data_IF_365843611849
#
_entry.id   IF_365843611849
#
_cell.length_a   1.000
_cell.length_b   1.000
_cell.length_c   1.000
_cell.angle_alpha   90.00
_cell.angle_beta   90.00
_cell.angle_gamma   90.00
#
_symmetry.space_group_name_H-M   'P 1'
#
loop_
_entity.id
_entity.type
_entity.pdbx_description
1 polymer ?
#
# COMPACT_ATOMS: atom_id res chain seq x y z
N UNK A 1 49.37 29.57 -11.83
CA UNK A 1 49.23 28.56 -12.78
C UNK A 1 48.51 27.61 -11.42
N UNK A 2 47.21 27.87 -11.22
CA UNK A 2 46.99 26.67 -10.34
C UNK A 2 46.49 25.72 -10.62
N UNK A 3 47.01 24.81 -9.72
CA UNK A 3 47.76 23.36 -10.31
C UNK A 3 46.06 22.50 -10.28
N UNK A 4 46.78 21.54 -11.19
CA UNK A 4 45.76 20.58 -11.62
C UNK A 4 45.27 19.25 -10.63
N UNK A 5 45.16 19.79 -9.37
CA UNK A 5 44.78 18.99 -8.23
C UNK A 5 43.53 19.18 -7.71
N UNK A 6 43.56 20.94 -7.87
CA UNK A 6 42.13 22.05 -7.10
C UNK A 6 41.02 21.47 -8.05
N UNK A 7 40.76 20.81 -9.46
CA UNK A 7 39.94 20.35 -10.95
C UNK A 7 39.82 18.89 -10.15
N UNK A 8 40.29 17.93 -9.85
CA UNK A 8 39.79 16.81 -9.29
C UNK A 8 39.19 16.88 -8.26
N UNK A 9 39.50 17.69 -7.13
CA UNK A 9 38.54 17.83 -6.42
C UNK A 9 37.23 18.54 -6.60
N UNK A 10 37.28 19.61 -7.39
CA UNK A 10 35.73 19.97 -7.99
C UNK A 10 34.98 18.81 -8.64
N UNK A 11 36.02 18.41 -9.45
CA UNK A 11 34.78 17.30 -9.82
C UNK A 11 34.10 15.72 -8.60
N UNK A 12 34.76 15.81 -7.62
CA UNK A 12 34.73 14.48 -6.69
C UNK A 12 33.79 15.17 -5.68
N UNK A 13 33.42 16.92 -5.57
CA UNK A 13 32.22 17.47 -4.83
C UNK A 13 30.93 17.36 -5.72
N UNK A 14 31.25 17.80 -7.02
CA UNK A 14 29.93 18.04 -7.92
C UNK A 14 29.42 16.53 -7.85
N UNK A 15 30.12 15.21 -8.08
CA UNK A 15 30.09 13.91 -8.23
C UNK A 15 29.17 13.42 -6.75
N UNK A 16 29.36 14.38 -5.38
CA UNK A 16 29.05 13.60 -4.09
C UNK A 16 27.42 14.49 -4.36
N UNK A 17 27.65 15.88 -4.72
CA UNK A 17 26.79 16.89 -5.16
C UNK A 17 25.44 16.22 -5.69
N UNK A 18 26.03 15.92 -6.50
CA UNK A 18 25.21 14.92 -7.89
C UNK A 18 23.97 13.40 -6.92
N UNK A 19 24.88 12.90 -6.34
CA UNK A 19 24.31 12.29 -5.83
C UNK A 19 23.52 12.20 -4.34
N UNK A 20 24.04 13.08 -3.76
CA UNK A 20 23.06 13.96 -2.95
C UNK A 20 21.85 14.09 -3.30
N UNK A 21 21.80 15.24 -4.26
CA UNK A 21 20.72 15.67 -4.44
C UNK A 21 19.69 14.22 -5.14
N UNK A 22 20.24 13.26 -5.79
CA UNK A 22 19.79 12.06 -6.20
C UNK A 22 18.64 11.33 -5.04
N UNK A 23 19.28 11.41 -3.52
CA UNK A 23 18.50 10.93 -2.57
C UNK A 23 17.51 12.19 -1.97
N UNK A 24 17.60 13.21 -2.52
CA UNK A 24 16.29 13.76 -1.91
C UNK A 24 15.03 13.21 -1.79
N UNK A 25 13.61 13.11 -1.03
CA UNK A 25 12.64 12.73 -1.34
C UNK A 25 12.05 14.10 -2.22
N UNK A 26 11.59 13.75 -3.47
CA UNK A 26 11.02 14.77 -4.37
C UNK A 26 11.10 14.42 -6.35
N UNK A 27 11.97 12.94 -6.27
CA UNK A 27 12.31 12.85 -8.19
C UNK A 27 10.47 12.80 -8.43
N UNK A 28 10.22 13.68 -9.27
CA UNK A 28 9.45 13.45 -10.34
C UNK A 28 10.23 12.43 -11.26
N UNK A 29 9.57 11.19 -11.50
CA UNK A 29 9.87 10.47 -12.68
C UNK A 29 8.85 10.79 -13.78
N UNK A 30 9.50 11.67 -14.78
CA UNK A 30 8.54 11.91 -16.05
C UNK A 30 8.84 10.72 -17.19
N UNK A 31 7.90 10.51 -16.85
CA UNK A 31 8.24 8.86 -17.97
C UNK A 31 7.48 9.26 -19.09
N UNK A 32 7.45 9.88 -20.36
CA UNK A 32 7.00 9.33 -21.39
C UNK A 32 7.27 8.26 -22.17
N UNK A 33 6.13 7.67 -22.33
CA UNK A 33 5.97 5.91 -23.07
C UNK A 33 5.53 4.77 -22.48
N UNK A 34 5.38 3.90 -23.08
CA UNK A 34 4.91 2.59 -22.79
C UNK A 34 5.96 1.59 -21.13
N UNK A 35 6.30 2.40 -20.64
CA UNK A 35 6.88 1.77 -19.13
C UNK A 35 6.15 1.73 -18.00
N UNK A 36 6.05 0.75 -17.35
CA UNK A 36 5.48 0.44 -16.55
C UNK A 36 6.48 0.60 -15.16
N UNK A 37 5.77 1.64 -13.99
CA UNK A 37 6.73 2.03 -12.89
C UNK A 37 6.17 0.59 -11.63
N UNK A 38 7.40 0.16 -11.05
CA UNK A 38 7.67 -0.79 -10.25
C UNK A 38 8.03 -0.02 -9.25
N UNK A 39 7.10 0.11 -8.00
CA UNK A 39 8.23 0.77 -6.65
C UNK A 39 7.50 -0.08 -5.64
N UNK A 40 8.72 -0.20 -4.64
CA UNK A 40 8.04 -0.77 -2.94
C UNK A 40 7.58 0.08 -2.05
N UNK A 41 6.57 0.41 -1.41
CA UNK A 41 6.25 0.57 -0.21
C UNK A 41 6.21 0.50 0.99
N UNK A 42 7.32 0.14 1.72
CA UNK A 42 7.26 -0.26 3.07
C UNK A 42 6.09 0.44 3.97
N UNK A 43 5.57 -0.13 5.05
CA UNK A 43 4.48 0.20 6.28
C UNK A 43 4.70 -1.13 7.14
N UNK A 44 3.90 -0.20 8.24
CA UNK A 44 3.87 -0.66 9.54
C UNK A 44 2.96 0.25 10.33
N UNK A 45 2.34 -0.53 11.41
CA UNK A 45 1.25 0.16 12.23
C UNK A 45 1.46 0.69 13.76
N UNK A 46 2.63 1.13 13.32
CA UNK A 46 3.41 1.82 15.25
C UNK A 46 4.43 0.78 15.75
N UNK A 47 4.97 1.41 16.72
CA UNK A 47 5.89 0.13 17.36
C UNK A 47 5.03 0.04 18.95
N UNK A 48 3.96 -0.09 19.03
CA UNK A 48 3.01 -0.94 20.29
C UNK A 48 2.35 -2.10 20.42
N UNK A 49 2.16 -2.49 21.26
CA UNK A 49 1.41 -3.63 21.06
C UNK A 49 -0.02 -2.99 21.09
N UNK A 50 -1.12 -3.35 20.31
CA UNK A 50 -2.26 -3.95 19.23
C UNK A 50 -3.03 -4.52 20.81
N UNK A 51 -4.19 -3.78 20.93
CA UNK A 51 -5.40 -4.15 22.17
C UNK A 51 -6.64 -4.66 21.38
N UNK A 52 -7.04 -5.91 21.60
CA UNK A 52 -8.53 -6.08 20.54
C UNK A 52 -9.07 -6.73 21.62
N UNK A 53 -10.27 -6.27 21.26
CA UNK A 53 -12.00 -7.15 21.92
C UNK A 53 -11.87 -8.06 21.41
N UNK A 54 -11.93 -9.60 22.38
CA UNK A 54 -12.30 -10.98 21.74
C UNK A 54 -13.74 -10.54 21.17
N UNK A 55 -14.38 -9.60 21.18
CA UNK A 55 -16.34 -9.97 20.99
C UNK A 55 -16.56 -8.74 20.02
N UNK A 56 -15.18 -8.28 19.44
CA UNK A 56 -15.16 -7.07 18.35
C UNK A 56 -16.46 -7.79 17.24
N UNK A 57 -17.32 -7.26 16.38
CA UNK A 57 -17.66 -8.17 14.97
C UNK A 57 -16.55 -7.93 13.87
N UNK A 58 -17.01 -9.19 12.89
CA UNK A 58 -16.08 -9.17 12.11
C UNK A 58 -15.89 -7.90 10.71
N UNK A 59 -14.72 -7.37 10.60
CA UNK A 59 -14.78 -6.41 9.78
C UNK A 59 -14.28 -4.94 10.85
N UNK A 60 -14.64 -5.51 12.05
CA UNK A 60 -14.29 -4.07 12.75
C UNK A 60 -12.27 -3.99 12.39
N UNK A 61 -12.02 -2.33 11.87
CA UNK A 61 -11.03 -2.22 11.62
C UNK A 61 -10.01 -1.70 13.65
N UNK A 62 -8.86 -2.43 13.24
CA UNK A 62 -8.22 -2.99 14.72
C UNK A 62 -7.23 -1.28 14.53
N UNK A 63 -6.74 -1.57 13.82
CA UNK A 63 -5.50 -0.57 13.40
C UNK A 63 -5.75 0.35 12.07
N UNK A 64 -4.82 1.10 11.99
CA UNK A 64 -4.48 1.73 11.06
C UNK A 64 -3.56 2.60 10.40
N UNK A 65 -3.03 2.84 9.22
CA UNK A 65 -1.70 3.33 8.42
C UNK A 65 -2.32 4.05 7.48
N UNK A 66 -1.31 5.38 7.35
CA UNK A 66 -1.64 5.98 6.15
C UNK A 66 -0.31 5.93 5.54
N UNK A 67 -0.22 5.58 4.44
CA UNK A 67 0.96 5.84 3.21
C UNK A 67 0.56 7.81 2.64
N UNK A 68 1.02 8.32 3.23
CA UNK A 68 0.94 9.71 2.84
C UNK A 68 1.30 9.60 1.15
N UNK A 69 0.34 10.30 0.44
CA UNK A 69 0.52 11.09 -0.99
C UNK A 69 2.61 11.41 -0.94
N UNK A 70 3.35 11.42 -2.24
CA UNK A 70 4.55 11.54 -2.34
C UNK A 70 4.95 12.06 -3.60
N UNK A 71 6.20 11.95 -4.17
CA UNK A 71 6.34 12.49 -5.22
C UNK A 71 5.79 12.03 -6.59
N UNK A 72 5.31 13.04 -7.83
CA UNK A 72 4.52 12.53 -8.80
C UNK A 72 5.32 11.29 -9.17
N UNK A 73 4.35 10.38 -10.01
CA UNK A 73 5.42 9.08 -10.28
C UNK A 73 5.51 9.52 -12.08
N UNK A 74 3.85 9.53 -12.29
CA UNK A 74 4.19 10.12 -13.74
C UNK A 74 2.36 11.44 -13.92
N UNK A 75 3.30 11.70 -15.13
CA UNK A 75 2.09 13.35 -15.75
C UNK A 75 1.19 12.12 -16.58
N UNK A 76 -0.40 11.98 -16.47
CA UNK A 76 -1.29 11.39 -17.04
C UNK A 76 -2.25 12.64 -17.76
N UNK A 77 -2.30 12.38 -19.31
CA UNK A 77 -3.53 13.32 -19.72
C UNK A 77 -4.52 12.26 -19.92
N UNK A 78 -5.40 11.85 -18.83
CA UNK A 78 -6.89 11.38 -19.53
C UNK A 78 -7.00 10.48 -18.25
N UNK A 79 -7.97 9.81 -18.39
CA UNK A 79 -8.34 8.68 -17.51
C UNK A 79 -7.43 7.87 -17.19
N UNK A 80 -7.79 7.60 -15.48
CA UNK A 80 -6.88 6.75 -14.84
C UNK A 80 -7.78 5.87 -14.24
N UNK A 81 -7.60 4.31 -14.35
CA UNK A 81 -7.99 3.28 -13.34
C UNK A 81 -7.35 2.50 -12.79
N UNK A 82 -7.74 2.32 -11.08
CA UNK A 82 -7.22 2.06 -10.16
C UNK A 82 -7.70 0.49 -9.69
N UNK A 83 -6.50 -0.09 -9.35
CA UNK A 83 -6.70 -1.43 -8.29
C UNK A 83 -5.98 -2.30 -7.65
N UNK A 84 -6.23 -2.85 -6.65
CA UNK A 84 -5.38 -4.29 -5.56
C UNK A 84 -5.62 -5.19 -5.99
N UNK A 85 -4.29 -5.89 -6.02
CA UNK A 85 -4.03 -6.92 -6.94
C UNK A 85 -3.21 -8.15 -6.01
N UNK A 86 -3.02 -9.34 -5.94
CA UNK A 86 -1.91 -10.24 -5.18
C UNK A 86 -1.74 -11.23 -6.45
N UNK A 87 -1.34 -12.03 -5.58
CA UNK A 87 -0.57 -13.48 -6.31
C UNK A 87 -1.64 -13.91 -6.91
N UNK A 88 -3.15 -13.85 -6.76
CA UNK A 88 -4.42 -14.69 -7.29
C UNK A 88 -5.26 -14.02 -7.85
N UNK A 89 -4.77 -12.36 -8.42
CA UNK A 89 -5.42 -12.05 -9.41
C UNK A 89 -5.95 -10.73 -8.63
N UNK A 90 -6.93 -10.16 -9.03
CA UNK A 90 -7.65 -8.40 -8.94
C UNK A 90 -8.32 -9.20 -7.48
N UNK A 91 -8.33 -8.85 -6.43
CA UNK A 91 -8.71 -9.26 -5.11
C UNK A 91 -10.15 -8.93 -4.37
N UNK A 92 -10.49 -10.02 -4.98
CA UNK A 92 -12.40 -10.50 -5.35
C UNK A 92 -12.80 -10.36 -3.82
N UNK A 93 -12.68 -10.51 -2.69
CA UNK A 93 -13.40 -11.22 -1.26
C UNK A 93 -12.97 -9.83 -0.38
N UNK A 94 -13.51 -9.15 -0.32
CA UNK A 94 -12.92 -8.50 1.13
C UNK A 94 -12.43 -7.52 0.77
N UNK A 95 -11.73 -7.99 -0.11
CA UNK A 95 -9.85 -7.07 -0.45
C UNK A 95 -8.83 -7.19 1.24
N UNK A 96 -9.07 -8.55 1.40
CA UNK A 96 -8.48 -8.36 2.22
C UNK A 96 -7.01 -9.56 1.78
N UNK A 97 -5.97 -9.34 2.56
CA UNK A 97 -4.78 -10.13 2.53
C UNK A 97 -4.88 -10.80 4.19
N UNK A 98 -4.51 -12.33 3.89
CA UNK A 98 -4.38 -12.96 5.11
C UNK A 98 -2.85 -12.69 5.96
N UNK A 99 -2.88 -12.38 7.45
CA UNK A 99 -1.83 -12.39 8.47
C UNK A 99 -1.12 -13.75 8.97
N UNK A 100 0.10 -13.73 9.39
CA UNK A 100 0.35 -14.80 10.23
C UNK A 100 -0.50 -15.11 11.32
N UNK A 101 -1.09 -13.89 11.61
CA UNK A 101 -2.00 -14.11 12.79
C UNK A 101 -4.09 -14.78 12.70
N UNK A 102 -3.87 -15.72 13.33
CA UNK A 102 -5.32 -16.33 13.03
C UNK A 102 -6.55 -14.99 13.73
N UNK A 103 -7.46 -14.70 11.97
CA UNK A 103 -8.37 -13.72 12.71
C UNK A 103 -7.95 -12.43 11.98
N UNK A 104 -6.79 -12.51 11.58
CA UNK A 104 -6.68 -10.98 11.55
C UNK A 104 -6.07 -10.47 9.94
N UNK A 105 -6.78 -9.59 9.27
CA UNK A 105 -6.60 -9.52 7.95
C UNK A 105 -6.00 -8.50 7.52
N UNK A 106 -5.07 -8.08 6.55
CA UNK A 106 -5.11 -6.85 6.01
C UNK A 106 -5.49 -6.20 4.72
N UNK A 107 -6.20 -4.85 4.94
CA UNK A 107 -7.26 -4.57 3.81
C UNK A 107 -6.38 -2.75 3.78
N UNK A 108 -6.35 -3.03 2.23
CA UNK A 108 -5.68 -1.73 1.46
C UNK A 108 -6.68 -0.93 1.02
N UNK A 109 -7.19 0.76 1.21
CA UNK A 109 -7.29 1.77 0.67
C UNK A 109 -7.03 2.47 0.07
N UNK A 110 -7.61 3.27 -1.22
CA UNK A 110 -7.55 4.46 -1.73
C UNK A 110 -7.92 5.11 -0.86
N UNK A 111 -6.88 6.31 -0.48
CA UNK A 111 -7.77 8.02 -0.44
C UNK A 111 -7.49 8.53 -1.60
N UNK A 112 -6.93 8.43 -2.44
CA UNK A 112 -6.69 9.65 -3.79
C UNK A 112 -8.62 9.63 -4.33
N UNK A 113 -9.51 8.34 -3.87
CA UNK A 113 -10.40 8.98 -4.49
C UNK A 113 -11.30 8.32 -3.34
N UNK A 114 -12.54 9.70 -3.11
CA UNK A 114 -13.88 9.18 -2.75
C UNK A 114 -14.51 8.19 -3.12
N UNK A 115 -15.38 7.01 -2.77
CA UNK A 115 -16.06 6.11 -3.53
C UNK A 115 -16.74 6.58 -4.50
N UNK A 116 -17.02 6.35 -5.53
CA UNK A 116 -17.66 6.90 -6.30
C UNK A 116 -18.79 5.27 -5.92
N UNK A 117 -20.30 6.16 -5.73
CA UNK A 117 -21.50 4.89 -5.70
C UNK A 117 -21.47 4.35 -7.25
N UNK A 118 -20.47 3.28 -7.39
CA UNK A 118 -20.72 2.57 -8.98
C UNK A 118 -22.27 1.96 -8.58
N UNK A 119 -23.28 2.24 -9.25
CA UNK A 119 -24.46 1.76 -9.06
C UNK A 119 -25.00 0.43 -10.05
N UNK A 120 -23.89 -0.20 -10.37
CA UNK A 120 -23.89 -1.29 -10.61
C UNK A 120 -23.60 -2.94 -10.65
N UNK A 121 -24.71 -3.65 -9.69
CA UNK A 121 -24.56 -4.52 -9.35
C UNK A 121 -24.01 -6.04 -10.29
N UNK A 122 -22.88 -6.74 -10.05
CA UNK A 122 -22.84 -7.81 -10.96
C UNK A 122 -21.63 -8.12 -11.65
N UNK A 123 -20.46 -6.88 -11.24
CA UNK A 123 -19.06 -7.30 -11.97
C UNK A 123 -18.07 -7.10 -10.87
N UNK A 124 -17.03 -7.48 -11.41
CA UNK A 124 -16.02 -7.84 -9.70
C UNK A 124 -15.41 -6.31 -9.53
N UNK A 125 -15.70 -5.65 -8.22
CA UNK A 125 -16.03 -4.14 -7.90
C UNK A 125 -14.34 -3.67 -8.92
N UNK A 126 -15.18 -2.91 -9.93
CA UNK A 126 -14.25 -2.02 -10.27
C UNK A 126 -14.26 -0.57 -9.47
N UNK A 127 -13.09 -0.51 -9.18
CA UNK A 127 -12.86 0.60 -8.57
C UNK A 127 -12.49 1.46 -9.93
N UNK A 128 -13.13 1.93 -10.55
CA UNK A 128 -13.60 2.92 -11.60
C UNK A 128 -13.51 3.89 -11.05
N UNK A 129 -12.49 4.99 -9.88
CA UNK A 129 -11.80 6.47 -10.35
C UNK A 129 -11.58 6.73 -11.40
N UNK A 130 -12.61 6.64 -12.26
CA UNK A 130 -12.43 7.80 -13.82
C UNK A 130 -12.49 9.05 -13.35
N UNK A 131 -11.05 9.78 -12.67
CA UNK A 131 -10.65 10.83 -12.41
C UNK A 131 -9.84 11.34 -13.36
N UNK A 132 -10.13 12.49 -14.12
CA UNK A 132 -8.89 13.10 -14.51
C UNK A 132 -7.82 13.75 -13.77
N UNK A 133 -6.85 12.86 -13.30
CA UNK A 133 -5.92 12.71 -12.95
C UNK A 133 -4.94 13.38 -13.66
N UNK A 134 -4.29 14.96 -13.69
CA UNK A 134 -3.28 15.02 -14.51
C UNK A 134 -1.98 14.64 -14.05
N UNK A 135 -1.75 13.81 -12.97
CA UNK A 135 -0.90 13.08 -11.93
C UNK A 135 -0.86 11.99 -11.54
N UNK A 136 -0.40 10.41 -10.99
CA UNK A 136 -0.09 9.83 -10.60
C UNK A 136 1.32 10.08 -9.80
N UNK A 137 0.68 9.80 -8.05
CA UNK A 137 1.51 10.27 -6.96
C UNK A 137 1.79 8.62 -6.43
N UNK A 138 2.87 8.80 -5.32
CA UNK A 138 3.16 7.75 -4.89
C UNK A 138 2.50 7.72 -3.81
N UNK A 139 2.02 6.66 -2.89
CA UNK A 139 0.88 6.00 -1.80
C UNK A 139 -0.46 7.30 -1.74
N UNK A 140 -0.89 7.64 -1.19
CA UNK A 140 -2.42 8.17 -0.36
C UNK A 140 -3.30 6.79 -0.23
N UNK A 141 -2.78 5.86 0.15
CA UNK A 141 -3.15 4.74 0.84
C UNK A 141 -3.69 4.66 2.18
N UNK A 142 -4.63 3.92 2.56
CA UNK A 142 -4.96 3.66 4.02
C UNK A 142 -4.98 2.17 3.91
N UNK A 143 -3.71 1.73 5.16
CA UNK A 143 -3.82 0.25 5.10
C UNK A 143 -4.15 -0.19 6.50
N UNK A 144 -5.37 -0.84 6.73
CA UNK A 144 -6.16 -1.36 7.78
C UNK A 144 -5.71 -3.03 8.16
N UNK A 145 -6.00 -2.86 9.70
CA UNK A 145 -5.35 -4.20 9.91
C UNK A 145 -7.04 -4.94 10.40
N UNK A 146 -7.51 -5.70 10.00
CA UNK A 146 -8.96 -5.89 10.32
C UNK A 146 -9.50 -7.66 10.65
N UNK A 147 -10.20 -7.13 11.74
CA UNK A 147 -10.61 -8.75 12.20
C UNK A 147 -11.39 -9.23 11.01
N UNK A 148 -11.13 -10.75 11.54
CA UNK A 148 -11.99 -11.56 9.99
C UNK A 148 -11.79 -13.02 10.55
N UNK A 149 -12.04 -13.13 12.01
CA UNK A 149 -12.71 -14.25 12.63
C UNK A 149 -11.98 -13.81 13.75
N UNK A 150 -12.43 -15.43 14.80
CA UNK A 150 -11.98 -15.41 16.36
C UNK A 150 -10.12 -14.54 15.89
N UNK A 151 -9.75 -13.83 17.12
CA UNK A 151 -8.55 -13.60 17.17
C UNK A 151 -7.99 -14.57 18.32
N UNK A 152 -6.44 -14.74 18.08
CA UNK A 152 -5.67 -15.41 18.92
C UNK A 152 -4.59 -14.72 19.07
N UNK A 153 -4.31 -14.03 20.47
CA UNK A 153 -2.73 -13.31 20.45
C UNK A 153 -1.85 -13.84 19.82
N UNK A 154 -0.88 -12.88 19.47
CA UNK A 154 0.18 -13.32 18.90
C UNK A 154 1.50 -12.03 18.08
N UNK A 155 2.07 -12.60 17.76
CA UNK A 155 2.97 -11.95 16.73
C UNK A 155 2.44 -11.63 15.60
N UNK A 156 2.24 -10.48 15.03
CA UNK A 156 2.14 -10.43 13.22
C UNK A 156 3.89 -10.08 12.67
N UNK A 157 4.07 -11.02 12.21
CA UNK A 157 5.57 -10.15 11.02
C UNK A 157 5.63 -10.68 9.43
N UNK A 158 4.26 -10.99 9.32
CA UNK A 158 3.98 -11.03 7.73
C UNK A 158 2.60 -11.17 7.48
N UNK A 159 2.81 -10.45 6.26
CA UNK A 159 1.45 -10.35 5.14
C UNK A 159 1.09 -11.47 4.34
N UNK A 160 0.29 -12.70 4.39
CA UNK A 160 0.28 -13.15 2.97
C UNK A 160 0.01 -12.28 1.65
N UNK A 161 1.02 -12.79 1.08
CA UNK A 161 0.72 -12.72 -0.05
C UNK A 161 1.20 -11.26 -1.12
N UNK A 162 1.72 -11.01 -1.87
CA UNK A 162 2.16 -9.43 -2.52
C UNK A 162 1.05 -8.68 -3.08
N UNK A 163 0.75 -7.95 -2.20
CA UNK A 163 -0.38 -7.41 -2.15
C UNK A 163 0.16 -5.62 -2.81
N UNK A 164 -0.52 -5.44 -4.45
CA UNK A 164 -0.28 -4.43 -5.24
C UNK A 164 -0.95 -3.25 -5.31
N UNK A 165 -1.06 -1.90 -5.36
CA UNK A 165 -2.00 -1.30 -5.65
C UNK A 165 -1.25 -1.12 -7.63
N UNK A 166 -2.35 -1.22 -8.00
CA UNK A 166 -1.87 -1.28 -9.67
C UNK A 166 -3.14 0.26 -10.38
N UNK A 167 -1.85 1.20 -11.26
CA UNK A 167 -2.65 1.73 -11.95
C UNK A 167 -2.38 1.55 -13.30
N UNK A 168 -4.14 1.92 -14.41
CA UNK A 168 -3.83 1.89 -15.82
C UNK A 168 -4.09 3.16 -15.93
N UNK A 169 -3.72 3.64 -16.93
CA UNK A 169 -4.07 4.74 -17.83
C UNK A 169 -4.47 4.27 -19.28
N UNK A 170 -5.33 5.46 -19.95
CA UNK A 170 -5.94 4.91 -21.29
C UNK A 170 -7.73 4.57 -20.89
N UNK A 171 -8.64 4.38 -21.92
CA UNK A 171 -10.03 3.95 -21.80
C UNK A 171 -9.86 2.49 -22.40
N UNK A 172 -10.98 1.56 -21.38
CA UNK A 172 -11.33 0.32 -21.86
C UNK A 172 -11.40 0.42 -23.54
N UNK A 173 -11.10 -0.83 -24.04
CA UNK A 173 -10.35 -1.78 -23.94
C UNK A 173 -8.85 -1.59 -23.67
N UNK A 174 -8.33 -0.82 -24.48
CA UNK A 174 -6.99 -0.12 -24.43
C UNK A 174 -6.14 0.76 -23.19
N UNK A 175 -6.66 -0.29 -22.01
CA UNK A 175 -5.79 0.02 -20.78
C UNK A 175 -4.62 -0.37 -20.47
N UNK A 176 -3.99 0.20 -20.41
CA UNK A 176 -2.17 -0.04 -19.88
C UNK A 176 -2.37 -0.07 -18.69
N UNK A 177 -1.40 -1.18 -18.44
CA UNK A 177 -0.50 -1.08 -16.74
C UNK A 177 0.50 0.12 -16.72
N UNK A 178 0.35 1.43 -15.97
CA UNK A 178 1.15 2.30 -15.71
C UNK A 178 2.32 2.38 -14.68
N UNK A 179 1.64 1.81 -13.43
CA UNK A 179 1.90 2.05 -11.85
C UNK A 179 1.66 -0.03 -11.40
N UNK A 180 2.82 -0.27 -10.81
CA UNK A 180 2.73 -1.16 -9.93
C UNK A 180 3.59 -0.74 -8.54
N UNK A 181 2.38 -0.24 -7.37
CA UNK A 181 3.09 0.12 -6.07
C UNK A 181 2.73 -1.04 -5.12
N UNK A 182 4.02 -1.76 -4.81
CA UNK A 182 4.03 -3.14 -3.86
C UNK A 182 4.64 -2.91 -2.78
N UNK A 183 3.29 -3.10 -2.05
CA UNK A 183 3.22 -3.09 -0.29
C UNK A 183 3.57 -3.65 0.77
N UNK A 184 4.62 -3.49 1.05
CA UNK A 184 5.19 -4.46 1.77
C UNK A 184 5.29 -4.11 3.39
N UNK A 185 4.87 -5.00 4.33
CA UNK A 185 4.89 -4.97 5.40
C UNK A 185 6.13 -5.42 6.07
N UNK A 186 6.53 -4.47 7.37
CA UNK A 186 7.61 -4.29 7.80
C UNK A 186 7.51 -4.03 9.42
N UNK A 187 8.87 -4.51 10.24
CA UNK A 187 8.25 -4.79 11.46
C UNK A 187 7.66 -5.92 12.02
N UNK A 188 7.33 -5.44 13.65
CA UNK A 188 6.41 -6.71 14.32
C UNK A 188 5.20 -6.12 15.07
N UNK A 189 4.25 -6.48 14.99
CA UNK A 189 3.29 -5.75 15.67
C UNK A 189 2.55 -7.31 16.20
N UNK A 190 2.81 -6.56 17.75
CA UNK A 190 2.58 -7.37 19.16
C UNK A 190 0.37 -7.57 19.22
N UNK A 191 0.21 -8.71 19.19
CA UNK A 191 -1.54 -8.39 18.99
C UNK A 191 -2.08 -9.33 20.57
N UNK A 192 -2.67 -8.18 21.46
CA UNK A 192 -2.89 -8.74 22.56
C UNK A 192 -4.68 -8.54 22.18
N UNK A 193 -4.99 -9.90 22.96
CA UNK A 193 -6.77 -10.09 22.82
C UNK A 193 -7.18 -9.58 24.64
N UNK A 194 -8.22 -8.74 24.51
CA UNK A 194 -8.91 -8.36 25.96
C UNK A 194 -10.54 -8.84 25.83
N UNK A 195 -10.77 -9.61 27.40
CA UNK A 195 -12.07 -10.66 26.75
C UNK A 195 -11.81 -11.99 27.44
N UNK A 196 -12.84 -12.80 28.22
CA UNK A 196 -12.17 -13.72 28.55
C UNK A 196 -12.77 -15.40 27.79
N UNK A 197 -11.33 -15.83 27.95
CA UNK A 197 -11.62 -16.78 27.10
C UNK A 197 -12.54 -17.47 28.44
N UNK A 198 -13.55 -17.93 27.96
CA UNK A 198 -14.68 -18.79 28.89
C UNK A 198 -13.65 -19.92 28.37
N UNK A 199 -12.89 -20.95 29.51
CA UNK A 199 -12.93 -22.28 29.17
C UNK A 199 -14.23 -22.88 29.50
N UNK A 200 -14.19 -23.55 28.41
CA UNK A 200 -15.11 -25.06 28.85
C UNK A 200 -14.30 -25.75 29.92
N UNK A 201 -14.99 -25.48 31.05
CA UNK A 201 -14.80 -26.65 32.26
C UNK A 201 -15.18 -27.67 31.50
N UNK A 202 -15.14 -28.58 30.99
CA UNK A 202 -15.80 -29.73 31.02
C UNK A 202 -16.28 -30.30 32.25
N UNK A 203 -17.46 -29.38 32.60
CA UNK A 203 -18.44 -30.63 33.55
C UNK A 203 -18.72 -32.09 33.07
N UNK A 204 -18.06 -33.04 33.46
CA UNK A 204 -18.08 -34.42 33.24
C UNK A 204 -17.27 -35.27 33.08
#
# INVERSE_FOLDING_TARGET
MPGLRELRRLLGVLGLLGALLLSAPGYALCLCGNQVVTLTTPYHFGAGPVRVGGNEPLGTVIASTIIPEGSVITRCDGDVSEGLWNARGLHARYRMAPTNVAGIGVRVVSEKTSPATDDRPGLPWRWNARKPLRSITQGGLRIELVKTGPIQPGVMTAVGGDMQYRLYTGRAPHLRLSVVERLRYVGQLVIEVSGAVQGHQRLS
#
